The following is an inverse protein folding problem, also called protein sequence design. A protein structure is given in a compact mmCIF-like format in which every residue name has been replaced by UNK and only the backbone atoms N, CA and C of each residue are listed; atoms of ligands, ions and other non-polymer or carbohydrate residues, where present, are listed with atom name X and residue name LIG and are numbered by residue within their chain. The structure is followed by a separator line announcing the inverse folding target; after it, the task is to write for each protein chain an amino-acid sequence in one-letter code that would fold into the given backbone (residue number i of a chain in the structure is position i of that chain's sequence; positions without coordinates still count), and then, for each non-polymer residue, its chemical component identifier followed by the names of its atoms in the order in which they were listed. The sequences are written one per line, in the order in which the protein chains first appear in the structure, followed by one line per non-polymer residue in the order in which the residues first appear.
data_IF_862866993808
#
_entry.id   IF_862866993808
#
_cell.length_a   1.000
_cell.length_b   1.000
_cell.length_c   1.000
_cell.angle_alpha   90.00
_cell.angle_beta   90.00
_cell.angle_gamma   90.00
#
_symmetry.space_group_name_H-M   'P 1'
#
loop_
_entity.id
_entity.type
_entity.pdbx_description
1 polymer ?
#
# COMPACT_ATOMS: atom_id res chain seq x y z
N UNK A 1 -1.86 -13.42 20.20
CA UNK A 1 -2.48 -12.94 19.14
C UNK A 1 -2.89 -11.42 19.81
N UNK A 2 -3.18 -10.67 18.87
CA UNK A 2 -3.89 -9.19 18.88
C UNK A 2 -5.29 -9.51 19.11
N UNK A 3 -6.15 -8.59 20.07
CA UNK A 3 -7.59 -9.23 20.28
C UNK A 3 -7.79 -7.74 19.30
N UNK A 4 -8.68 -8.02 17.93
CA UNK A 4 -9.09 -6.84 17.22
C UNK A 4 -10.37 -7.78 16.24
N UNK A 5 -11.05 -7.24 15.64
CA UNK A 5 -12.45 -7.01 15.18
C UNK A 5 -11.79 -7.50 13.45
N UNK A 6 -11.04 -7.08 13.09
CA UNK A 6 -10.38 -7.26 11.82
C UNK A 6 -8.99 -6.93 11.55
N UNK A 7 -8.53 -7.42 10.25
CA UNK A 7 -6.88 -7.45 10.54
C UNK A 7 -6.61 -6.04 9.22
N UNK A 8 -5.50 -5.28 9.26
CA UNK A 8 -5.74 -4.24 8.05
C UNK A 8 -4.67 -4.84 7.65
N UNK A 9 -4.48 -4.21 5.91
CA UNK A 9 -3.87 -4.85 5.05
C UNK A 9 -3.65 -3.23 4.23
N UNK A 10 -2.04 -2.99 3.78
CA UNK A 10 -1.80 -2.17 3.14
C UNK A 10 -0.31 -2.24 1.89
N UNK A 11 0.02 -1.58 0.97
CA UNK A 11 0.74 -2.13 0.00
C UNK A 11 2.02 -0.99 0.95
N UNK A 12 3.44 -1.10 0.32
CA UNK A 12 4.84 -0.58 0.32
C UNK A 12 4.38 0.97 -0.05
N UNK A 13 3.81 1.05 -0.69
CA UNK A 13 3.13 2.71 -0.83
C UNK A 13 2.96 3.33 0.09
N UNK A 14 2.59 2.94 1.32
CA UNK A 14 2.35 3.51 2.18
C UNK A 14 3.21 4.43 3.09
N UNK A 15 4.73 3.61 3.10
CA UNK A 15 5.74 3.65 3.52
C UNK A 15 5.78 3.77 5.24
N UNK A 16 5.18 2.74 5.75
CA UNK A 16 5.22 2.48 6.91
C UNK A 16 6.69 1.99 7.34
N UNK A 17 7.27 2.43 8.56
CA UNK A 17 8.21 2.06 9.16
C UNK A 17 7.81 0.42 9.67
N UNK A 18 8.52 -0.41 9.07
CA UNK A 18 8.20 -2.33 9.41
C UNK A 18 8.11 -2.22 11.06
N UNK A 19 8.57 -1.68 11.71
CA UNK A 19 8.43 -1.22 13.32
C UNK A 19 6.75 -1.06 13.70
N UNK A 20 6.46 -0.34 12.91
CA UNK A 20 5.49 -0.08 13.61
C UNK A 20 3.81 -0.80 12.87
N UNK A 21 4.23 -1.66 11.54
CA UNK A 21 3.74 -2.62 10.65
C UNK A 21 3.27 -3.59 12.06
N UNK A 22 4.48 -3.95 12.16
CA UNK A 22 4.66 -5.20 13.24
C UNK A 22 3.89 -5.06 14.59
N UNK A 23 4.40 -3.78 15.03
CA UNK A 23 3.74 -3.98 16.48
C UNK A 23 1.85 -3.93 16.19
N UNK A 24 1.23 -3.07 15.09
CA UNK A 24 -0.01 -2.40 15.07
C UNK A 24 -0.55 -4.40 14.30
N UNK A 25 0.49 -5.33 13.67
CA UNK A 25 -0.25 -6.48 13.01
C UNK A 25 -0.77 -5.94 11.63
N UNK A 26 -0.12 -4.88 11.06
CA UNK A 26 -0.76 -4.37 9.95
C UNK A 26 -0.04 -5.50 8.81
N UNK A 27 -0.01 -6.26 7.67
CA UNK A 27 0.59 -6.49 6.39
C UNK A 27 0.71 -5.55 5.50
N UNK A 28 2.13 -5.91 4.98
CA UNK A 28 2.13 -4.63 4.15
C UNK A 28 2.39 -5.80 2.71
N UNK A 29 2.04 -5.49 1.91
CA UNK A 29 2.43 -6.36 0.16
C UNK A 29 3.01 -5.28 -0.67
N UNK A 30 4.27 -6.25 -1.07
CA UNK A 30 5.38 -4.88 -1.61
C UNK A 30 4.95 -4.98 -2.69
N UNK A 31 5.46 -3.84 -3.62
CA UNK A 31 5.65 -3.55 -4.79
C UNK A 31 6.68 -4.02 -5.61
N UNK A 32 6.84 -4.31 -6.99
CA UNK A 32 8.10 -4.37 -7.45
C UNK A 32 8.62 -3.35 -8.03
N UNK A 33 10.03 -2.96 -7.83
CA UNK A 33 10.73 -2.35 -8.17
C UNK A 33 11.97 -2.83 -9.20
N UNK A 34 11.83 -2.14 -10.07
CA UNK A 34 12.76 -2.57 -11.51
C UNK A 34 13.78 -1.66 -11.66
N UNK A 35 14.71 -2.32 -11.71
CA UNK A 35 16.08 -1.50 -12.04
C UNK A 35 16.24 -2.46 -13.28
N UNK A 36 16.79 -2.01 -14.57
CA UNK A 36 16.81 -2.33 -15.55
C UNK A 36 16.14 -4.08 -15.55
N UNK A 37 16.60 -5.60 -15.85
CA UNK A 37 16.27 -6.52 -16.10
C UNK A 37 15.80 -7.26 -14.22
N UNK A 38 16.86 -6.78 -13.35
CA UNK A 38 16.84 -6.84 -11.98
C UNK A 38 15.43 -6.44 -11.51
N UNK A 39 14.63 -7.45 -11.42
CA UNK A 39 13.43 -6.87 -9.98
C UNK A 39 13.38 -7.22 -8.49
N UNK A 40 13.23 -6.25 -7.52
CA UNK A 40 12.87 -6.08 -6.57
C UNK A 40 11.92 -6.18 -5.96
N UNK A 41 11.53 -6.73 -4.32
CA UNK A 41 10.60 -6.81 -3.66
C UNK A 41 10.64 -5.80 -2.79
N UNK A 42 9.99 -4.29 -2.54
CA UNK A 42 10.03 -2.95 -1.92
C UNK A 42 10.26 -3.70 -0.34
N UNK A 43 11.33 -3.26 0.62
CA UNK A 43 11.29 -3.18 1.66
C UNK A 43 11.74 -4.82 2.16
N UNK A 44 11.36 -5.82 1.40
CA UNK A 44 11.96 -7.18 1.43
C UNK A 44 13.16 -7.22 0.60
N UNK A 45 13.22 -7.49 -0.59
CA UNK A 45 14.41 -7.95 -1.01
C UNK A 45 15.45 -6.47 -1.33
N UNK A 46 14.77 -5.52 -1.48
CA UNK A 46 15.58 -4.24 -1.53
C UNK A 46 15.22 -3.44 -0.56
N UNK A 47 16.28 -2.73 0.32
CA UNK A 47 15.96 -1.90 1.53
C UNK A 47 15.83 -0.33 1.05
N UNK A 48 15.13 0.50 1.82
CA UNK A 48 15.44 1.94 1.26
C UNK A 48 16.73 2.33 1.02
N UNK A 49 17.85 2.07 1.95
CA UNK A 49 18.80 2.88 1.88
C UNK A 49 19.57 1.97 0.22
N UNK A 50 19.35 0.90 0.22
CA UNK A 50 20.06 0.26 -0.93
C UNK A 50 19.08 0.77 -2.43
N UNK A 51 18.04 1.05 -2.07
CA UNK A 51 17.42 1.61 -3.08
C UNK A 51 18.14 3.38 -3.46
N UNK A 52 18.00 3.50 -2.39
CA UNK A 52 18.96 5.41 -2.40
C UNK A 52 20.02 4.68 -3.20
N UNK A 53 20.90 4.08 -2.36
CA UNK A 53 22.54 4.04 -3.18
C UNK A 53 22.22 3.52 -4.83
N UNK A 54 21.14 2.29 -5.24
CA UNK A 54 21.41 2.25 -6.48
C UNK A 54 20.74 3.67 -7.58
N UNK A 55 19.78 4.50 -6.87
CA UNK A 55 19.06 5.09 -7.52
C UNK A 55 20.49 6.39 -7.49
N UNK A 56 21.30 6.51 -6.84
CA UNK A 56 22.42 7.65 -6.66
C UNK A 56 23.92 7.16 -7.82
N UNK A 57 23.80 6.07 -7.70
CA UNK A 57 25.07 5.33 -8.64
C UNK A 57 24.77 4.80 -9.95
N UNK A 58 23.53 4.52 -10.17
CA UNK A 58 22.63 3.89 -11.72
C UNK A 58 21.71 4.90 -12.17
N UNK A 59 22.35 6.21 -12.54
CA UNK A 59 21.60 7.21 -13.62
C UNK A 59 21.13 6.75 -14.92
N UNK A 60 21.79 5.48 -15.38
CA UNK A 60 21.52 5.30 -16.41
C UNK A 60 19.98 4.82 -16.90
N UNK A 61 20.08 3.85 -15.86
CA UNK A 61 18.46 2.79 -15.98
C UNK A 61 17.70 3.11 -14.54
N UNK A 62 17.20 4.25 -14.39
CA UNK A 62 16.52 5.13 -13.70
C UNK A 62 15.55 3.88 -13.17
N UNK A 63 15.08 3.73 -11.94
CA UNK A 63 14.05 2.57 -11.54
C UNK A 63 12.47 2.88 -11.37
N UNK A 64 11.92 2.04 -12.26
CA UNK A 64 10.28 2.10 -12.24
C UNK A 64 9.88 1.34 -11.26
N UNK A 65 8.53 1.37 -10.75
CA UNK A 65 7.61 0.26 -10.03
C UNK A 65 6.69 0.01 -10.86
N UNK A 66 5.85 -1.19 -10.19
CA UNK A 66 4.92 -2.01 -10.39
C UNK A 66 4.21 -2.27 -9.72
N UNK A 67 2.62 -2.55 -9.88
CA UNK A 67 1.90 -3.50 -8.89
C UNK A 67 1.92 -4.33 -8.01
N UNK A 68 1.77 -5.10 -7.13
CA UNK A 68 1.19 -6.52 -6.82
C UNK A 68 0.38 -6.89 -7.70
N UNK A 69 0.68 -8.23 -7.95
CA UNK A 69 -0.48 -9.01 -8.56
C UNK A 69 -1.31 -9.46 -8.02
N UNK A 70 -2.22 -9.72 -8.49
CA UNK A 70 -3.91 -10.40 -7.82
C UNK A 70 -2.97 -11.93 -6.74
N UNK A 71 -2.53 -12.46 -7.34
CA UNK A 71 -1.99 -14.00 -6.58
C UNK A 71 -0.67 -13.45 -5.27
N UNK A 72 0.26 -12.24 -5.32
CA UNK A 72 0.83 -11.56 -4.18
C UNK A 72 -0.40 -11.26 -3.56
N UNK A 73 -1.44 -10.44 -3.77
CA UNK A 73 -3.14 -10.23 -2.24
C UNK A 73 -3.09 -11.46 -1.55
N UNK A 74 -3.44 -12.66 -3.17
CA UNK A 74 -4.03 -14.17 -2.33
C UNK A 74 -3.64 -14.47 -1.22
N UNK A 75 -2.10 -14.26 -1.91
CA UNK A 75 -0.94 -14.77 -0.64
C UNK A 75 -1.19 -14.25 0.77
N UNK A 76 -1.48 -13.18 1.15
CA UNK A 76 -1.46 -12.47 1.72
C UNK A 76 -3.08 -12.95 2.55
N UNK A 77 -3.93 -12.89 2.01
CA UNK A 77 -5.69 -12.92 3.16
C UNK A 77 -5.44 -14.61 2.68
N UNK A 78 -5.06 -15.43 2.34
CA UNK A 78 -4.94 -17.04 2.36
C UNK A 78 -4.18 -16.85 3.62
N UNK A 79 -2.79 -15.92 4.17
CA UNK A 79 -2.66 -16.36 5.27
C UNK A 79 -3.21 -16.04 6.26
N UNK A 80 -3.90 -14.95 6.40
CA UNK A 80 -4.38 -14.54 7.11
C UNK A 80 -5.89 -15.17 7.72
N UNK A 81 -6.77 -15.81 6.56
CA UNK A 81 -7.53 -16.46 6.54
C UNK A 81 -7.33 -17.94 7.42
N UNK A 82 -6.09 -18.65 7.50
CA UNK A 82 -5.35 -19.96 8.21
C UNK A 82 -5.28 -19.25 9.24
N UNK A 83 -5.01 -18.06 9.42
CA UNK A 83 -4.44 -17.43 11.13
C UNK A 83 -6.23 -17.27 11.82
N UNK A 84 -7.21 -17.36 11.10
CA UNK A 84 -8.27 -17.31 11.76
C UNK A 84 -8.81 -16.20 11.57
N UNK A 85 -8.66 -15.49 10.88
CA UNK A 85 -8.97 -13.59 10.63
C UNK A 85 -10.15 -14.52 9.29
N UNK A 86 -11.30 -13.31 10.08
CA UNK A 86 -12.47 -13.22 8.93
C UNK A 86 -12.37 -12.08 7.85
N UNK A 87 -12.34 -11.07 8.66
CA UNK A 87 -12.84 -9.47 8.17
C UNK A 87 -11.19 -8.83 8.20
N UNK A 88 -11.30 -8.59 6.73
CA UNK A 88 -10.19 -7.59 6.61
C UNK A 88 -10.37 -5.96 6.07
N UNK A 89 -9.88 -5.05 6.47
CA UNK A 89 -9.73 -3.66 5.64
C UNK A 89 -8.36 -3.61 5.10
N UNK A 90 -8.59 -3.04 3.96
CA UNK A 90 -7.44 -3.71 2.65
C UNK A 90 -7.01 -1.89 2.13
N UNK A 91 -5.97 -1.28 2.18
CA UNK A 91 -5.93 0.30 2.17
C UNK A 91 -4.93 0.29 1.57
N UNK A 92 -5.29 0.89 0.06
CA UNK A 92 -4.13 0.88 -0.71
C UNK A 92 -3.70 2.67 -1.88
N UNK A 93 -2.93 2.49 -1.93
CA UNK A 93 -2.35 3.58 -2.72
C UNK A 93 -3.55 3.62 -4.16
N UNK A 94 -3.09 5.21 -4.19
CA UNK A 94 -4.49 5.75 -5.13
C UNK A 94 -4.96 5.10 -6.43
N UNK A 95 -6.09 4.75 -7.17
CA UNK A 95 -6.13 4.35 -8.37
C UNK A 95 -5.36 4.94 -9.76
N UNK A 96 -5.73 6.40 -9.12
CA UNK A 96 -5.35 6.90 -10.46
C UNK A 96 -2.98 7.57 -10.32
N UNK A 97 -2.71 6.56 -9.82
CA UNK A 97 -1.45 6.59 -9.80
C UNK A 97 -0.58 4.44 -9.73
N UNK A 98 -1.73 3.61 -9.75
CA UNK A 98 -1.07 2.35 -9.45
C UNK A 98 -2.15 1.46 -9.55
N UNK A 99 -2.11 0.27 -10.32
CA UNK A 99 -3.35 -0.79 -10.65
C UNK A 99 -3.09 -1.39 -8.95
N UNK A 100 -2.19 -1.73 -7.91
CA UNK A 100 -2.36 -1.92 -6.78
C UNK A 100 -3.64 -2.01 -6.09
N UNK A 101 -4.34 -0.86 -6.05
CA UNK A 101 -6.01 -1.39 -5.73
C UNK A 101 -6.77 -2.39 -6.09
N UNK A 102 -6.61 -2.29 -7.73
CA UNK A 102 -7.38 -3.10 -8.62
C UNK A 102 -6.83 -4.37 -8.21
N UNK A 103 -5.66 -4.98 -8.15
CA UNK A 103 -5.11 -6.33 -7.72
C UNK A 103 -5.42 -6.84 -6.88
N UNK A 104 -5.72 -6.17 -5.29
CA UNK A 104 -6.29 -5.93 -4.33
C UNK A 104 -7.67 -6.44 -4.06
N UNK A 105 -8.63 -6.09 -5.46
CA UNK A 105 -9.81 -6.23 -5.43
C UNK A 105 -10.08 -6.93 -6.14
N UNK A 106 -9.33 -7.98 -6.63
CA UNK A 106 -9.35 -9.28 -7.70
C UNK A 106 -9.36 -10.12 -6.67
N UNK A 107 -8.73 -9.81 -6.00
CA UNK A 107 -7.47 -11.26 -5.38
C UNK A 107 -9.05 -11.43 -3.76
N UNK A 108 -9.46 -9.76 -3.48
CA UNK A 108 -10.34 -9.90 -2.41
C UNK A 108 -11.92 -11.03 -2.80
N UNK A 109 -12.28 -10.33 -4.15
CA UNK A 109 -13.36 -11.31 -4.76
C UNK A 109 -13.41 -12.75 -4.86
N UNK A 110 -12.27 -12.94 -5.16
CA UNK A 110 -11.71 -14.64 -4.78
C UNK A 110 -11.65 -15.67 -3.83
N UNK A 111 -11.78 -14.62 -2.38
CA UNK A 111 -11.82 -15.07 -1.15
C UNK A 111 -12.50 -15.75 -0.64
N UNK A 112 -12.99 -16.76 -0.60
CA UNK A 112 -14.16 -17.39 0.21
C UNK A 112 -14.06 -17.16 1.87
N UNK A 113 -15.21 -17.36 2.34
CA UNK A 113 -14.95 -17.51 4.13
C UNK A 113 -14.57 -16.54 4.93
N UNK A 114 -14.24 -15.27 3.74
CA UNK A 114 -13.67 -13.82 4.21
C UNK A 114 -14.25 -12.48 3.62
N UNK A 115 -14.68 -11.72 4.51
CA UNK A 115 -15.23 -10.25 4.13
C UNK A 115 -13.95 -9.36 4.11
N UNK A 116 -13.49 -8.78 3.02
CA UNK A 116 -12.76 -7.95 2.49
C UNK A 116 -13.32 -6.57 1.96
N UNK A 117 -12.88 -5.56 2.52
CA UNK A 117 -13.06 -4.34 2.36
C UNK A 117 -11.89 -3.53 1.60
N UNK A 118 -11.70 -3.13 0.64
CA UNK A 118 -10.64 -2.86 -0.26
C UNK A 118 -11.29 -1.35 -0.68
N UNK A 119 -10.50 -0.29 -0.32
CA UNK A 119 -10.75 1.25 0.25
C UNK A 119 -9.81 2.16 -0.79
N UNK A 120 -9.56 2.92 -1.85
CA UNK A 120 -8.99 3.67 -2.48
C UNK A 120 -8.58 4.56 -1.30
N UNK A 121 -7.24 5.03 -0.70
CA UNK A 121 -7.16 5.88 -0.48
C UNK A 121 -6.52 7.28 -0.90
N UNK A 122 -6.44 7.11 -1.94
CA UNK A 122 -6.26 8.60 -2.93
C UNK A 122 -5.42 9.40 -2.46
N UNK A 123 -4.34 8.55 -2.34
CA UNK A 123 -3.18 9.05 -1.63
C UNK A 123 -1.94 8.44 -2.01
N UNK A 124 -0.51 8.82 -1.25
CA UNK A 124 0.53 8.71 -1.56
C UNK A 124 0.97 8.36 -0.53
N UNK A 125 2.21 7.84 -0.21
CA UNK A 125 3.44 7.27 1.01
C UNK A 125 2.46 7.48 2.47
N UNK A 126 3.14 8.46 3.10
CA UNK A 126 2.56 8.53 4.54
C UNK A 126 1.02 8.77 4.81
N UNK A 127 0.17 9.58 4.06
CA UNK A 127 -0.86 9.42 3.78
C UNK A 127 -1.73 8.10 4.11
N UNK A 128 -1.24 7.31 2.91
CA UNK A 128 -2.03 6.00 3.71
C UNK A 128 -1.43 5.11 4.88
N UNK A 129 -0.52 5.44 4.91
CA UNK A 129 0.19 4.87 6.29
C UNK A 129 -0.66 5.51 7.08
N UNK A 130 -1.04 6.50 7.68
CA UNK A 130 -1.61 7.10 8.36
C UNK A 130 -3.02 6.39 8.36
N UNK A 131 -3.80 6.48 7.60
CA UNK A 131 -5.33 5.51 7.43
C UNK A 131 -5.20 4.01 7.86
N UNK A 132 -4.20 3.42 7.71
CA UNK A 132 -3.82 2.00 7.90
C UNK A 132 -3.48 1.81 8.89
N UNK A 133 -2.89 3.20 10.07
CA UNK A 133 -2.50 3.13 11.48
C UNK A 133 -3.83 3.11 12.05
N UNK A 134 -5.00 4.61 11.74
CA UNK A 134 -5.86 4.63 12.04
C UNK A 134 -7.14 3.62 12.50
N UNK A 135 -7.12 2.71 11.05
CA UNK A 135 -7.91 1.54 10.74
C UNK A 135 -7.32 0.20 11.84
N UNK A 136 -6.39 0.58 11.96
CA UNK A 136 -5.21 -0.96 13.64
C UNK A 136 -6.05 -0.77 14.49
N UNK A 137 -5.66 1.00 14.76
CA UNK A 137 -6.40 1.31 16.06
C UNK A 137 -8.14 1.19 16.25
N UNK A 138 -8.93 1.48 15.53
CA UNK A 138 -10.14 0.88 15.39
C UNK A 138 -10.84 -0.53 15.55
N UNK A 139 -10.11 -0.95 15.08
CA UNK A 139 -10.00 -2.36 15.18
C UNK A 139 -9.75 -3.33 16.33
N UNK A 140 -8.35 -2.82 17.14
CA UNK A 140 -8.32 -2.99 18.57
C UNK A 140 -9.19 -2.47 19.63
N UNK A 141 -10.17 -1.59 19.46
CA UNK A 141 -11.03 -0.94 19.69
C UNK A 141 -12.39 -1.51 20.12
N UNK A 142 -12.54 -2.54 19.07
CA UNK A 142 -13.61 -3.29 18.65
C UNK A 142 -14.50 -2.78 17.79
N UNK A 143 -13.90 -1.52 16.59
CA UNK A 143 -15.18 -1.58 15.94
C UNK A 143 -15.09 -2.32 14.64
N UNK A 144 -16.24 -1.85 13.80
CA UNK A 144 -16.75 -3.04 13.17
C UNK A 144 -15.93 -3.00 11.83
N UNK A 145 -16.45 -3.51 11.33
CA UNK A 145 -15.17 -3.46 9.81
C UNK A 145 -15.85 -2.51 8.63
N UNK A 146 -17.31 -2.05 9.25
CA UNK A 146 -18.17 -1.14 8.15
C UNK A 146 -18.01 0.12 8.77
N UNK A 147 -17.88 0.59 10.27
CA UNK A 147 -17.74 1.41 10.62
C UNK A 147 -16.65 1.80 10.28
N UNK A 148 -15.05 0.78 10.39
CA UNK A 148 -14.07 1.52 10.08
C UNK A 148 -14.46 1.79 8.52
N UNK A 149 -14.64 1.19 8.26
CA UNK A 149 -14.30 1.71 6.53
C UNK A 149 -14.38 2.68 6.35
N UNK A 150 -15.93 3.58 6.81
CA UNK A 150 -16.94 4.18 6.72
C UNK A 150 -15.89 5.51 7.41
N UNK A 151 -15.40 5.44 7.90
CA UNK A 151 -14.53 6.62 9.18
C UNK A 151 -13.24 6.22 8.75
N UNK A 152 -12.59 5.33 7.64
CA UNK A 152 -11.07 6.00 7.15
C UNK A 152 -11.67 6.30 5.55
N UNK A 153 -12.75 6.08 5.17
CA UNK A 153 -13.12 6.96 3.84
C UNK A 153 -12.95 8.62 4.55
N UNK A 154 -13.97 8.67 4.96
CA UNK A 154 -14.11 9.92 5.63
C UNK A 154 -13.05 10.96 6.35
N UNK A 155 -12.06 10.17 6.99
CA UNK A 155 -10.98 11.27 7.27
C UNK A 155 -10.23 11.22 6.07
N UNK A 156 -9.74 9.92 4.80
CA UNK A 156 -9.38 10.51 3.87
C UNK A 156 -9.59 12.35 3.33
N UNK A 157 -11.29 12.01 3.27
CA UNK A 157 -11.61 12.76 2.25
C UNK A 157 -11.16 14.40 3.44
N UNK A 158 -10.67 14.24 4.58
CA UNK A 158 -9.80 15.70 4.91
C UNK A 158 -8.01 15.85 4.96
N UNK A 159 -7.53 15.11 4.72
CA UNK A 159 -6.26 14.81 4.62
C UNK A 159 -5.89 15.52 2.81
N UNK A 160 -5.06 16.59 2.93
CA UNK A 160 -4.42 17.40 1.60
C UNK A 160 -3.01 16.81 1.99
N UNK A 161 -2.74 15.91 0.90
CA UNK A 161 -1.15 15.39 0.90
C UNK A 161 -0.38 16.50 0.06
N UNK A 162 0.76 17.43 0.16
CA UNK A 162 1.53 17.87 -0.56
C UNK A 162 3.02 17.20 -0.85
N UNK A 163 3.25 17.54 -1.48
CA UNK A 163 4.97 16.67 -1.83
C UNK A 163 5.28 18.17 -2.25
N UNK A 164 6.36 18.33 -1.74
CA UNK A 164 7.86 19.03 -2.69
C UNK A 164 9.25 17.96 -3.82
N UNK A 165 9.11 18.39 -4.70
CA UNK A 165 9.98 17.28 -5.54
C UNK A 165 11.08 18.34 -6.14
N UNK A 166 12.16 18.18 -6.10
CA UNK A 166 13.18 18.57 -6.93
C UNK A 166 13.28 18.96 -8.29
N UNK A 167 12.49 17.96 -8.95
CA UNK A 167 11.88 17.67 -10.35
C UNK A 167 11.08 16.81 -10.47
N UNK A 168 10.29 17.15 -11.79
CA UNK A 168 8.82 16.63 -12.41
C UNK A 168 9.04 15.73 -13.21
N UNK A 169 10.45 15.47 -13.66
CA UNK A 169 11.04 14.69 -14.54
C UNK A 169 10.66 12.99 -14.91
N UNK A 170 10.87 12.64 -13.45
CA UNK A 170 10.27 11.15 -13.32
C UNK A 170 8.62 11.04 -13.24
N UNK A 171 8.60 11.33 -12.58
CA UNK A 171 7.08 11.70 -13.02
C UNK A 171 6.22 11.87 -14.23
N UNK A 172 6.42 11.86 -14.67
CA UNK A 172 6.28 12.45 -16.01
C UNK A 172 6.90 11.68 -16.94
N UNK A 173 7.93 11.45 -17.01
CA UNK A 173 8.86 9.52 -17.67
C UNK A 173 7.86 8.49 -17.18
N UNK A 174 7.51 8.49 -16.28
CA UNK A 174 6.28 7.34 -15.56
C UNK A 174 4.98 7.32 -16.00
N UNK A 175 4.35 8.64 -16.70
CA UNK A 175 3.29 8.91 -17.33
C UNK A 175 2.34 9.42 -15.53
N UNK A 176 2.51 9.64 -14.37
CA UNK A 176 1.80 10.04 -13.76
C UNK A 176 1.54 11.58 -13.47
N UNK A 177 2.21 12.25 -14.03
CA UNK A 177 1.61 13.64 -14.56
C UNK A 177 1.83 14.02 -15.82
N UNK A 178 0.85 15.14 -16.60
CA UNK A 178 0.95 15.41 -17.80
C UNK A 178 2.08 16.23 -18.21
N UNK A 179 2.43 16.21 -19.62
CA UNK A 179 3.63 16.97 -20.10
C UNK A 179 3.51 18.57 -19.60
N UNK A 180 2.49 19.26 -20.12
CA UNK A 180 1.86 20.25 -19.25
C UNK A 180 2.27 20.97 -17.53
N UNK A 181 2.11 19.73 -16.89
CA UNK A 181 2.53 19.83 -15.63
C UNK A 181 3.94 19.79 -15.16
N UNK A 182 4.72 19.52 -16.02
CA UNK A 182 6.14 18.85 -15.88
C UNK A 182 6.93 20.25 -16.17
N UNK A 183 6.38 21.37 -16.70
CA UNK A 183 7.19 22.66 -17.44
C UNK A 183 7.17 23.41 -16.43
#
# INVERSE_FOLDING_TARGET
MVDRTFAVVTDSGADLPASLAEELGIRVVPLSIHFGDEVFKDGVTLTAEAFYQRLTTDKERPPHTSQPSPGDFQQVYESLREAGVKQVLSIHLSSKLSGTLQSATIAAREMEGMEIVTVDSRMASMGIGMLAVHAARLAREGRSLQEAAAEVEALRDQFHVVFAVDTLEYLARNGRIGRAQSC
#
